data_IF_205040812795
#
_entry.id   IF_205040812795
#
_cell.length_a   1.000
_cell.length_b   1.000
_cell.length_c   1.000
_cell.angle_alpha   90.00
_cell.angle_beta   90.00
_cell.angle_gamma   90.00
#
_symmetry.space_group_name_H-M   'P 1'
#
loop_
_entity.id
_entity.type
_entity.pdbx_description
1 polymer ?
#
# COMPACT_ATOMS: atom_id res chain seq x y z
N UNK A 1 -38.01 49.38 -6.20
CA UNK A 1 -38.50 47.68 -6.64
C UNK A 1 -37.48 47.24 -8.37
N UNK A 2 -36.34 46.99 -8.20
CA UNK A 2 -35.44 46.01 -9.00
C UNK A 2 -34.60 45.37 -8.30
N UNK A 3 -34.32 44.34 -7.45
CA UNK A 3 -33.48 43.55 -7.15
C UNK A 3 -34.20 42.13 -7.12
N UNK A 4 -32.87 40.97 -7.17
CA UNK A 4 -32.93 39.93 -7.52
C UNK A 4 -33.57 38.95 -8.71
N UNK A 5 -33.04 38.44 -9.90
CA UNK A 5 -33.28 37.90 -10.54
C UNK A 5 -32.17 36.45 -11.39
N UNK A 6 -30.55 37.23 -10.75
CA UNK A 6 -29.56 36.97 -11.75
C UNK A 6 -28.43 35.44 -10.65
N UNK A 7 -29.48 34.93 -9.42
CA UNK A 7 -28.31 34.52 -8.36
C UNK A 7 -28.73 33.14 -8.30
N UNK A 8 -29.24 32.23 -9.27
CA UNK A 8 -29.93 31.20 -9.35
C UNK A 8 -29.07 29.81 -9.81
N UNK A 9 -28.28 30.79 -11.08
CA UNK A 9 -27.91 29.79 -11.81
C UNK A 9 -26.38 28.57 -11.82
N UNK A 10 -25.69 29.58 -10.90
CA UNK A 10 -24.14 29.28 -11.00
C UNK A 10 -23.93 27.72 -9.89
N UNK A 11 -24.77 27.36 -9.08
CA UNK A 11 -24.92 26.61 -8.16
C UNK A 11 -24.77 24.94 -8.45
N UNK A 12 -25.22 24.93 -9.99
CA UNK A 12 -25.35 23.40 -10.66
C UNK A 12 -24.38 22.94 -11.12
N UNK A 13 -23.29 23.73 -10.93
CA UNK A 13 -21.72 22.90 -12.32
C UNK A 13 -20.82 22.22 -11.19
N UNK A 14 -21.16 21.83 -9.54
CA UNK A 14 -19.95 21.36 -8.95
C UNK A 14 -20.32 20.17 -8.59
N UNK A 15 -20.89 19.45 -9.12
CA UNK A 15 -21.99 18.10 -9.15
C UNK A 15 -21.00 16.93 -10.17
N UNK A 16 -20.22 17.52 -10.96
CA UNK A 16 -19.42 16.31 -11.58
C UNK A 16 -17.72 16.00 -11.61
N UNK A 17 -17.44 16.45 -10.39
CA UNK A 17 -16.05 15.63 -9.91
C UNK A 17 -16.70 13.94 -9.43
N UNK A 18 -17.12 13.52 -10.22
CA UNK A 18 -17.12 12.11 -10.19
C UNK A 18 -15.27 11.77 -10.27
N UNK A 19 -15.39 11.59 -8.78
CA UNK A 19 -13.80 10.73 -8.69
C UNK A 19 -14.22 8.77 -9.21
N UNK A 20 -13.78 8.89 -10.08
CA UNK A 20 -13.72 7.11 -10.42
C UNK A 20 -12.97 7.06 -9.33
N UNK A 21 -13.81 5.97 -8.31
CA UNK A 21 -13.47 4.95 -7.45
C UNK A 21 -12.59 4.04 -8.66
N UNK A 22 -11.21 4.17 -8.60
CA UNK A 22 -10.52 3.21 -9.68
C UNK A 22 -10.49 1.77 -8.55
N UNK A 23 -11.23 0.88 -8.85
CA UNK A 23 -11.08 -0.29 -8.47
C UNK A 23 -9.62 -1.01 -8.09
N UNK A 24 -9.59 -0.57 -6.83
CA UNK A 24 -8.44 -0.96 -6.41
C UNK A 24 -7.69 -2.40 -6.29
N UNK A 25 -8.83 -3.54 -6.76
CA UNK A 25 -9.26 -5.23 -6.43
C UNK A 25 -8.62 -5.94 -7.72
N UNK A 26 -8.45 -5.20 -8.72
CA UNK A 26 -7.79 -5.98 -9.68
C UNK A 26 -6.26 -6.12 -10.47
N UNK A 27 -5.74 -4.96 -10.00
CA UNK A 27 -3.83 -5.02 -10.28
C UNK A 27 -3.29 -5.57 -9.85
N UNK A 28 -2.26 -6.28 -10.04
CA UNK A 28 -1.51 -7.01 -9.22
C UNK A 28 0.15 -6.77 -9.77
N UNK A 29 0.68 -6.53 -9.09
CA UNK A 29 2.09 -5.84 -9.32
C UNK A 29 3.01 -6.48 -8.73
N UNK A 30 4.90 -6.65 -8.49
CA UNK A 30 5.55 -6.78 -8.10
C UNK A 30 6.29 -6.28 -7.30
N UNK A 31 6.61 -6.46 -5.73
CA UNK A 31 7.26 -6.46 -4.99
C UNK A 31 8.75 -6.49 -4.55
N UNK A 32 9.77 -6.12 -4.18
CA UNK A 32 10.94 -6.72 -3.34
C UNK A 32 10.80 -6.13 -1.99
N UNK A 33 10.72 -7.11 -1.02
CA UNK A 33 10.96 -7.02 0.14
C UNK A 33 11.81 -6.73 0.92
N UNK A 34 11.99 -5.16 1.17
CA UNK A 34 13.47 -4.92 1.94
C UNK A 34 13.52 -4.69 3.14
N UNK A 35 12.74 -5.10 4.41
CA UNK A 35 12.96 -5.55 5.73
C UNK A 35 11.53 -6.01 5.73
N UNK A 36 11.62 -6.79 6.38
CA UNK A 36 10.24 -7.69 7.21
C UNK A 36 10.57 -7.94 8.54
N UNK A 37 9.54 -7.67 9.71
CA UNK A 37 9.36 -8.04 10.80
C UNK A 37 8.42 -8.09 11.38
N UNK A 38 7.79 -9.09 11.93
CA UNK A 38 6.46 -9.60 12.43
C UNK A 38 5.49 -8.91 11.36
N UNK A 39 5.54 -9.01 10.56
CA UNK A 39 4.88 -8.89 9.66
C UNK A 39 4.30 -7.48 8.91
N UNK A 40 5.09 -6.74 9.72
CA UNK A 40 5.23 -4.89 9.31
C UNK A 40 6.50 -5.17 8.35
N UNK A 41 6.44 -4.68 7.05
CA UNK A 41 7.41 -4.60 5.82
C UNK A 41 8.06 -3.41 5.06
N UNK A 42 8.62 -3.01 4.80
CA UNK A 42 8.96 -2.07 4.09
C UNK A 42 9.32 -2.54 2.14
N UNK A 43 8.28 -2.35 1.59
CA UNK A 43 8.96 -3.03 0.32
C UNK A 43 8.46 -2.08 -0.55
N UNK A 44 9.29 -2.26 -1.89
CA UNK A 44 9.47 -1.39 -2.64
C UNK A 44 8.99 -1.97 -3.56
N UNK A 45 8.50 -1.10 -5.13
CA UNK A 45 8.27 -1.57 -6.50
C UNK A 45 8.84 -1.60 -7.38
N UNK A 46 8.84 -3.06 -7.98
CA UNK A 46 9.46 -3.05 -9.06
C UNK A 46 8.99 -2.53 -10.33
N UNK A 47 8.16 -2.54 -10.39
CA UNK A 47 7.02 -1.44 -11.89
C UNK A 47 6.47 -0.36 -11.14
N UNK A 48 7.12 0.23 -11.57
CA UNK A 48 6.90 2.12 -11.48
C UNK A 48 5.54 2.20 -11.99
N UNK A 49 4.52 1.72 -12.90
CA UNK A 49 3.13 2.13 -13.18
C UNK A 49 2.39 2.55 -12.28
N UNK A 50 2.96 1.90 -11.04
CA UNK A 50 1.98 1.84 -9.80
C UNK A 50 2.65 2.45 -8.32
N UNK A 51 3.89 3.70 -9.15
CA UNK A 51 4.36 4.65 -8.08
C UNK A 51 3.73 5.37 -7.46
N UNK A 52 2.68 5.66 -7.51
CA UNK A 52 1.78 6.99 -6.70
C UNK A 52 1.15 6.23 -5.86
N UNK A 53 1.76 5.08 -5.01
CA UNK A 53 0.96 3.80 -4.12
C UNK A 53 2.46 3.97 -3.33
N UNK A 54 3.88 4.72 -3.48
CA UNK A 54 4.53 4.60 -2.84
C UNK A 54 5.28 6.01 -3.09
N UNK A 55 6.51 6.11 -2.11
CA UNK A 55 7.26 7.37 -2.17
C UNK A 55 8.72 7.17 -2.43
N UNK A 56 9.50 8.33 -2.69
CA UNK A 56 10.64 8.14 -3.14
C UNK A 56 11.49 9.21 -1.85
N UNK A 57 13.03 8.81 -1.96
CA UNK A 57 14.01 9.43 -1.44
C UNK A 57 13.81 8.53 0.34
N UNK A 58 12.99 7.70 0.32
CA UNK A 58 13.27 7.15 2.17
C UNK A 58 14.48 6.58 2.62
N UNK A 59 15.23 6.51 3.24
CA UNK A 59 16.90 6.95 4.05
C UNK A 59 16.26 5.11 5.32
N UNK A 60 17.03 4.29 4.75
CA UNK A 60 17.18 3.31 5.70
C UNK A 60 18.22 2.49 5.40
N UNK A 61 18.86 2.33 6.85
CA UNK A 61 20.25 1.37 7.09
C UNK A 61 21.12 1.89 6.24
N UNK A 62 21.15 2.89 6.21
CA UNK A 62 22.41 4.25 5.60
C UNK A 62 22.23 3.96 3.61
N UNK A 63 21.44 3.44 3.38
CA UNK A 63 21.16 3.80 1.82
C UNK A 63 19.62 4.10 1.93
N UNK A 64 19.62 5.24 0.41
CA UNK A 64 18.34 5.44 0.05
C UNK A 64 17.32 4.80 -0.79
N UNK A 65 16.01 4.65 -0.37
CA UNK A 65 15.24 4.00 -1.33
C UNK A 65 14.04 4.41 -2.28
N UNK A 66 13.89 4.80 -3.62
CA UNK A 66 12.85 4.97 -4.04
C UNK A 66 11.34 4.02 -4.16
N UNK A 67 10.69 4.48 -4.76
CA UNK A 67 9.35 4.01 -4.95
C UNK A 67 9.05 2.97 -3.74
N UNK A 68 9.10 3.03 -2.45
CA UNK A 68 8.72 2.11 -1.57
C UNK A 68 7.42 2.34 -0.86
N UNK A 69 6.92 1.49 0.23
CA UNK A 69 5.82 1.89 0.85
C UNK A 69 5.78 0.79 1.99
N UNK A 70 5.25 1.33 2.90
CA UNK A 70 5.24 0.52 4.16
C UNK A 70 3.91 -0.56 3.72
N UNK A 71 3.95 -1.68 4.69
CA UNK A 71 2.44 -2.75 4.86
C UNK A 71 2.47 -3.75 5.67
N UNK A 72 1.82 -4.20 6.27
CA UNK A 72 2.16 -5.33 6.73
C UNK A 72 1.07 -6.74 6.51
N UNK A 73 1.97 -7.73 6.24
CA UNK A 73 1.41 -9.27 5.76
C UNK A 73 0.57 -9.43 6.34
N UNK A 74 -0.20 -10.41 6.18
CA UNK A 74 -1.28 -11.16 6.66
C UNK A 74 -0.40 -12.34 7.82
N UNK A 75 -0.83 -13.39 8.14
CA UNK A 75 -0.17 -14.17 8.69
C UNK A 75 -0.09 -15.44 8.00
N UNK A 76 -0.94 -15.61 7.39
CA UNK A 76 -0.92 -16.38 6.24
C UNK A 76 0.20 -16.66 5.21
N UNK A 77 0.16 -14.86 4.49
CA UNK A 77 1.02 -14.52 3.52
C UNK A 77 2.23 -14.99 3.68
N UNK A 78 2.66 -14.83 5.21
CA UNK A 78 3.99 -14.47 5.78
C UNK A 78 4.49 -15.84 6.05
N UNK A 79 3.45 -17.03 6.45
CA UNK A 79 3.91 -18.33 6.80
C UNK A 79 4.23 -18.89 5.05
N UNK A 80 3.21 -18.41 4.34
CA UNK A 80 3.45 -19.13 2.98
C UNK A 80 4.99 -19.12 2.47
N UNK A 81 5.12 -17.44 2.64
CA UNK A 81 6.90 -17.08 2.15
C UNK A 81 7.70 -17.71 3.08
N UNK A 82 7.51 -17.87 4.33
CA UNK A 82 8.72 -18.45 4.95
C UNK A 82 8.64 -20.31 4.64
N UNK A 83 8.11 -20.54 4.00
CA UNK A 83 8.19 -21.81 3.47
C UNK A 83 9.21 -22.20 2.33
N UNK A 84 9.54 -20.64 1.58
CA UNK A 84 10.51 -20.77 0.88
C UNK A 84 11.52 -20.69 0.83
N UNK A 85 12.22 -19.06 2.41
CA UNK A 85 13.29 -18.69 2.87
C UNK A 85 13.34 -18.39 4.13
N UNK A 86 13.88 -18.74 5.02
CA UNK A 86 14.04 -18.13 6.29
C UNK A 86 14.19 -16.64 6.50
N UNK A 87 14.82 -16.04 5.79
CA UNK A 87 14.50 -14.52 5.63
C UNK A 87 13.81 -14.06 4.47
N UNK A 88 13.16 -13.13 4.54
CA UNK A 88 12.29 -12.41 3.50
C UNK A 88 12.95 -11.48 2.84
N UNK A 89 13.92 -11.11 3.41
CA UNK A 89 14.65 -9.89 2.89
C UNK A 89 14.98 -10.19 1.33
N UNK A 90 14.78 -9.37 0.17
CA UNK A 90 15.18 -9.36 -1.27
C UNK A 90 14.12 -10.11 -1.70
N UNK A 91 13.52 -11.23 -1.14
CA UNK A 91 12.49 -11.68 -1.93
C UNK A 91 11.36 -10.47 -2.60
N UNK A 92 10.92 -11.40 -3.72
CA UNK A 92 10.29 -10.47 -4.75
C UNK A 92 8.52 -11.32 -4.70
N UNK A 93 7.91 -10.35 -4.72
CA UNK A 93 6.25 -11.20 -4.43
C UNK A 93 5.52 -10.27 -5.35
N UNK A 94 4.76 -11.21 -5.82
CA UNK A 94 3.22 -10.92 -6.58
C UNK A 94 1.93 -10.14 -5.43
N UNK A 95 1.66 -8.88 -5.58
CA UNK A 95 0.26 -8.50 -4.38
C UNK A 95 -0.32 -7.88 -5.36
N UNK A 96 -1.34 -7.40 -4.91
CA UNK A 96 -2.34 -6.66 -5.17
C UNK A 96 -2.96 -6.03 -3.92
N UNK A 97 -3.30 -4.51 -4.03
CA UNK A 97 -4.14 -3.73 -3.12
C UNK A 97 -4.98 -3.95 -2.72
N UNK A 98 -5.22 -3.52 -1.51
CA UNK A 98 -6.64 -3.79 -0.99
C UNK A 98 -7.20 -2.37 -0.09
N UNK A 99 -8.51 -2.21 0.02
CA UNK A 99 -8.84 -0.78 0.38
C UNK A 99 -9.30 -1.22 1.90
N UNK A 100 -8.68 -2.56 2.88
CA UNK A 100 -8.37 -2.47 4.54
C UNK A 100 -7.43 -3.79 4.42
N UNK A 101 -7.27 -4.24 5.75
CA UNK A 101 -7.04 -5.07 6.58
C UNK A 101 -7.41 -6.36 5.84
N UNK A 102 -7.17 -7.79 6.01
CA UNK A 102 -7.97 -8.62 5.78
C UNK A 102 -7.86 -9.05 8.25
N UNK A 103 -8.61 -9.47 7.84
CA UNK A 103 -9.46 -10.31 9.42
C UNK A 103 -8.76 -11.18 9.87
N UNK A 104 -7.84 -11.10 11.04
CA UNK A 104 -6.34 -11.86 11.49
C UNK A 104 -6.75 -12.43 12.98
N UNK A 105 -7.71 -13.66 13.33
CA UNK A 105 -7.96 -13.60 14.60
C UNK A 105 -7.07 -14.41 14.80
N UNK A 106 -6.33 -15.41 14.69
CA UNK A 106 -5.59 -16.33 15.19
C UNK A 106 -4.11 -16.25 14.81
N UNK A 107 -3.78 -14.90 14.27
CA UNK A 107 -2.58 -14.19 14.27
C UNK A 107 -1.95 -13.69 15.73
N UNK A 108 -0.58 -14.14 16.47
CA UNK A 108 0.15 -13.69 17.35
C UNK A 108 0.30 -12.71 17.12
N UNK A 109 -0.14 -11.12 18.44
CA UNK A 109 0.45 -9.78 18.11
C UNK A 109 2.14 -9.96 18.45
N UNK A 110 2.75 -9.22 17.37
CA UNK A 110 4.20 -9.28 17.84
C UNK A 110 4.20 -7.71 18.25
N UNK A 111 4.96 -7.14 19.07
CA UNK A 111 5.12 -6.01 19.65
C UNK A 111 6.54 -5.36 18.55
N UNK A 112 7.20 -6.10 18.11
CA UNK A 112 7.82 -5.33 16.90
C UNK A 112 7.47 -4.84 15.64
N UNK A 113 7.97 -3.90 15.60
CA UNK A 113 7.75 -3.06 14.11
C UNK A 113 9.30 -2.66 13.65
N UNK A 114 9.28 -2.00 12.53
CA UNK A 114 10.41 -1.26 11.69
C UNK A 114 11.11 -0.30 12.64
N UNK A 115 12.39 0.43 12.60
CA UNK A 115 12.82 1.33 13.34
C UNK A 115 12.07 2.50 12.70
N UNK A 116 12.13 2.55 11.59
CA UNK A 116 12.25 3.42 10.67
C UNK A 116 10.77 3.11 9.56
N UNK A 117 9.83 3.66 8.79
CA UNK A 117 9.00 3.12 8.02
C UNK A 117 8.76 4.27 7.08
N UNK A 118 8.21 3.50 5.75
CA UNK A 118 7.66 4.64 4.73
C UNK A 118 6.36 5.40 5.42
N UNK A 119 6.26 6.74 4.77
CA UNK A 119 5.05 7.66 5.43
C UNK A 119 3.43 6.78 4.81
N UNK A 120 3.96 6.44 3.20
CA UNK A 120 2.93 5.99 2.57
C UNK A 120 3.00 4.26 3.11
N UNK A 121 1.35 4.21 3.59
CA UNK A 121 0.70 2.58 3.58
C UNK A 121 -0.07 2.50 3.21
N UNK A 122 0.14 0.78 2.72
CA UNK A 122 -1.11 0.64 1.43
C UNK A 122 -1.21 -1.46 2.08
N UNK A 123 -2.60 -1.10 2.52
CA UNK A 123 -2.99 -3.13 3.06
C UNK A 123 -2.81 -3.81 1.03
N UNK A 124 -2.29 -4.71 1.00
CA UNK A 124 -1.80 -5.70 0.03
C UNK A 124 -2.46 -7.07 0.85
N UNK A 125 -2.37 -7.92 -0.44
CA UNK A 125 -3.04 -9.41 -0.05
C UNK A 125 -1.45 -9.96 -1.11
N UNK A 126 -1.01 -10.78 -0.87
CA UNK A 126 -0.35 -11.69 -1.90
C UNK A 126 -0.73 -12.77 -2.68
N UNK A 127 -0.73 -12.66 -3.82
CA UNK A 127 -1.19 -13.56 -4.97
C UNK A 127 0.20 -14.18 -5.68
N UNK A 128 1.15 -14.45 -5.29
CA UNK A 128 2.13 -14.82 -6.19
C UNK A 128 3.19 -14.60 -5.43
N UNK A 129 4.54 -15.81 -5.62
CA UNK A 129 5.84 -15.99 -5.23
C UNK A 129 6.47 -16.62 -5.74
#
# INVERSE_FOLDING_TARGET
MRTSFIALFLLGLLQLSCTKKDDLNTATFQVKIIKEVCNDAIVQLIDTSYKQYAENGFAFEGQNYDHVFFTRFSCADRTKMQTLTSNLTGLIISVKLLNQAKSEPDCGTCRATVSSRPNKFQFIEVVGL
#
